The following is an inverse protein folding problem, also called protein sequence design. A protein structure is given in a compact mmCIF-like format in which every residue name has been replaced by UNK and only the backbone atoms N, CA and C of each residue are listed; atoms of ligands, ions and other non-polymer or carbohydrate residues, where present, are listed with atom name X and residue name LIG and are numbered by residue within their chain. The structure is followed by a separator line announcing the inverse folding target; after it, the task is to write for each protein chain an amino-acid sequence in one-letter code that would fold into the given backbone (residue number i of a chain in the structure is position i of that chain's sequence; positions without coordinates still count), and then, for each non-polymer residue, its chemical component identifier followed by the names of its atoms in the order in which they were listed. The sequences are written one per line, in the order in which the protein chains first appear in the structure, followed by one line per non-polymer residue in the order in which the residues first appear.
data_IF_513427590832
#
_entry.id   IF_513427590832
#
_cell.length_a   1.000
_cell.length_b   1.000
_cell.length_c   1.000
_cell.angle_alpha   90.00
_cell.angle_beta   90.00
_cell.angle_gamma   90.00
#
_symmetry.space_group_name_H-M   'P 1'
#
loop_
_entity.id
_entity.type
_entity.pdbx_description
1 polymer ?
#
# COMPACT_ATOMS: atom_id res chain seq x y z
N UNK A 1 18.58 13.65 9.84
CA UNK A 1 20.11 14.18 9.67
C UNK A 1 20.42 14.89 8.04
N UNK A 2 20.86 13.69 7.35
CA UNK A 2 21.53 13.79 5.99
C UNK A 2 20.82 15.24 5.02
N UNK A 3 19.11 14.42 4.80
CA UNK A 3 18.31 15.48 4.36
C UNK A 3 17.41 16.58 5.07
N UNK A 4 17.56 16.74 6.32
CA UNK A 4 16.85 17.92 6.96
C UNK A 4 18.39 18.67 7.32
N UNK A 5 19.30 18.37 7.69
CA UNK A 5 20.09 19.83 8.56
C UNK A 5 20.86 20.46 7.46
N UNK A 6 20.58 21.74 7.49
CA UNK A 6 21.06 22.85 6.66
C UNK A 6 22.82 23.15 6.38
N UNK A 7 23.45 22.76 7.61
CA UNK A 7 25.09 23.11 7.56
C UNK A 7 25.02 21.61 7.91
N UNK A 8 26.52 21.25 7.51
CA UNK A 8 27.29 20.72 8.31
C UNK A 8 27.82 20.78 9.66
N UNK A 9 28.00 21.35 10.21
CA UNK A 9 28.28 21.60 11.91
C UNK A 9 26.44 21.07 12.96
N UNK A 10 25.71 21.94 12.16
CA UNK A 10 24.63 21.04 12.48
C UNK A 10 24.04 19.48 12.34
N UNK A 11 25.24 18.64 11.33
CA UNK A 11 24.83 17.68 11.28
C UNK A 11 25.51 16.41 11.66
N UNK A 12 27.06 17.31 12.26
CA UNK A 12 27.88 16.75 12.91
C UNK A 12 27.03 16.51 14.84
N UNK A 13 26.39 17.24 14.87
CA UNK A 13 25.98 17.49 16.47
C UNK A 13 24.78 16.45 16.47
N UNK A 14 23.65 16.43 15.26
CA UNK A 14 22.52 15.24 15.08
C UNK A 14 23.31 13.88 15.17
N UNK A 15 24.60 13.69 14.52
CA UNK A 15 24.99 12.14 14.34
C UNK A 15 25.23 12.08 15.93
N UNK A 16 26.13 12.82 16.89
CA UNK A 16 26.27 12.77 17.39
C UNK A 16 24.82 12.08 18.77
N UNK A 17 24.15 13.04 18.97
CA UNK A 17 22.77 12.57 19.64
C UNK A 17 22.36 11.47 19.14
N UNK A 18 21.96 10.85 17.49
CA UNK A 18 21.53 9.73 17.11
C UNK A 18 22.41 8.75 17.90
N UNK A 19 23.92 8.57 17.99
CA UNK A 19 24.96 7.72 18.55
C UNK A 19 24.41 7.69 19.84
N UNK A 20 24.41 9.11 21.01
CA UNK A 20 24.36 8.57 22.11
C UNK A 20 22.46 7.97 22.23
N UNK A 21 21.58 8.06 21.44
CA UNK A 21 20.51 7.74 21.56
C UNK A 21 20.16 6.51 21.62
N UNK A 22 21.17 5.56 20.29
CA UNK A 22 21.38 4.65 19.95
C UNK A 22 22.26 3.60 21.16
N UNK A 23 22.86 4.39 21.78
CA UNK A 23 24.02 3.82 22.96
C UNK A 23 22.96 3.86 24.19
N UNK A 24 22.28 4.32 24.46
CA UNK A 24 21.45 4.13 25.63
C UNK A 24 20.10 3.53 25.22
N UNK A 25 19.92 2.97 23.79
CA UNK A 25 19.09 1.81 24.12
C UNK A 25 19.77 0.73 23.37
N UNK A 26 21.10 0.21 23.69
CA UNK A 26 21.84 -0.78 23.60
C UNK A 26 22.09 -1.52 21.87
N UNK A 27 22.31 0.01 21.18
CA UNK A 27 22.87 -0.49 20.36
C UNK A 27 24.57 -0.43 19.98
N UNK A 28 25.23 -2.12 19.66
CA UNK A 28 26.46 -1.52 19.05
C UNK A 28 26.93 -0.58 18.23
N UNK A 29 28.00 0.15 18.84
CA UNK A 29 28.83 1.31 18.04
C UNK A 29 29.03 0.91 16.52
N UNK A 30 29.65 -0.08 16.67
CA UNK A 30 29.61 -0.59 15.06
C UNK A 30 28.44 -0.80 13.99
N UNK A 31 27.67 -1.34 14.62
CA UNK A 31 26.56 -1.31 13.69
C UNK A 31 25.63 0.16 13.31
N UNK A 32 25.54 1.23 14.49
CA UNK A 32 25.33 2.45 14.10
C UNK A 32 26.18 3.12 13.02
N UNK A 33 27.54 3.05 13.14
CA UNK A 33 28.50 3.67 12.72
C UNK A 33 28.66 2.68 11.02
N UNK A 34 28.20 1.84 10.81
CA UNK A 34 27.86 0.84 9.80
C UNK A 34 26.96 1.83 8.70
N UNK A 35 26.02 2.10 9.49
CA UNK A 35 24.45 2.61 8.96
C UNK A 35 24.59 3.93 8.72
N UNK A 36 25.40 4.70 9.34
CA UNK A 36 25.99 6.41 9.16
C UNK A 36 26.61 6.23 7.76
N UNK A 37 28.08 5.48 7.58
CA UNK A 37 28.96 5.16 6.52
C UNK A 37 28.41 4.89 5.47
N UNK A 38 26.93 4.20 5.46
CA UNK A 38 26.68 3.72 3.96
C UNK A 38 25.43 4.61 3.49
N UNK A 39 24.80 5.44 4.47
CA UNK A 39 23.97 6.46 3.92
C UNK A 39 24.96 7.56 3.36
N UNK A 40 26.21 8.36 3.97
CA UNK A 40 27.06 8.86 3.19
C UNK A 40 27.57 8.41 1.99
N UNK A 41 27.92 7.21 1.73
CA UNK A 41 28.11 6.77 0.81
C UNK A 41 27.22 6.82 -0.45
N UNK A 42 26.13 6.61 0.12
CA UNK A 42 24.57 6.62 -1.27
C UNK A 42 24.30 8.46 -1.24
N UNK A 43 24.98 9.25 -1.00
CA UNK A 43 24.48 10.52 -1.28
C UNK A 43 25.82 10.95 -1.57
N UNK A 44 27.28 10.07 -1.64
CA UNK A 44 28.54 10.43 -2.42
C UNK A 44 28.79 9.84 -3.97
N UNK A 45 28.10 8.79 -3.84
CA UNK A 45 27.73 7.88 -5.32
C UNK A 45 26.90 8.58 -5.75
N UNK A 46 27.21 9.49 -7.07
CA UNK A 46 27.06 9.92 -8.20
C UNK A 46 26.18 8.82 -8.94
N UNK A 47 25.07 9.12 -9.57
CA UNK A 47 24.16 7.98 -10.07
C UNK A 47 25.07 7.15 -10.77
N UNK A 48 25.03 5.80 -10.58
CA UNK A 48 25.49 5.22 -11.60
C UNK A 48 25.04 5.75 -13.21
N UNK A 49 26.04 5.94 -13.93
CA UNK A 49 24.99 6.21 -15.49
C UNK A 49 23.76 5.24 -15.61
N UNK A 50 22.95 5.99 -15.80
CA UNK A 50 21.63 5.55 -16.17
C UNK A 50 22.19 4.38 -17.12
N UNK A 51 21.91 3.22 -16.86
CA UNK A 51 21.64 1.82 -17.30
C UNK A 51 20.86 2.91 -19.20
N UNK A 52 20.90 2.91 -20.10
CA UNK A 52 20.86 3.51 -21.16
C UNK A 52 19.94 2.84 -21.47
N UNK A 53 18.29 2.78 -21.26
CA UNK A 53 16.90 2.20 -21.27
C UNK A 53 16.79 1.86 -22.52
N UNK A 54 17.61 0.52 -22.61
CA UNK A 54 17.41 -0.42 -23.90
C UNK A 54 15.92 -0.88 -23.38
N UNK A 55 15.17 -0.21 -23.20
CA UNK A 55 13.16 -0.66 -23.34
C UNK A 55 13.26 -2.11 -24.27
N UNK A 56 13.80 -3.10 -23.58
CA UNK A 56 13.48 -4.08 -23.86
C UNK A 56 12.10 -4.60 -23.07
N UNK A 57 11.06 -4.32 -23.76
CA UNK A 57 9.69 -4.41 -23.13
C UNK A 57 9.41 -5.90 -22.49
N UNK A 58 9.42 -5.87 -21.13
CA UNK A 58 9.96 -7.05 -20.44
C UNK A 58 8.24 -7.64 -19.67
N UNK A 59 7.96 -8.70 -20.26
CA UNK A 59 6.59 -9.24 -20.16
C UNK A 59 6.79 -10.12 -18.82
N UNK A 60 6.67 -10.23 -17.50
CA UNK A 60 6.44 -10.90 -16.29
C UNK A 60 5.70 -11.69 -16.43
N UNK A 61 5.59 -13.11 -16.35
CA UNK A 61 4.86 -14.13 -16.27
C UNK A 61 5.02 -14.76 -15.61
N UNK A 62 3.68 -14.71 -14.21
CA UNK A 62 3.89 -15.78 -12.99
C UNK A 62 3.27 -16.94 -13.04
N UNK A 63 3.97 -17.62 -12.38
CA UNK A 63 3.74 -19.25 -12.58
C UNK A 63 3.34 -19.75 -11.34
N UNK A 64 2.52 -20.39 -10.60
CA UNK A 64 2.69 -21.05 -10.06
C UNK A 64 3.92 -21.97 -9.52
N UNK A 65 4.42 -22.22 -8.66
CA UNK A 65 5.67 -22.81 -8.19
C UNK A 65 4.43 -24.45 -7.67
N UNK A 66 4.57 -25.60 -8.88
CA UNK A 66 4.47 -26.76 -8.24
C UNK A 66 5.48 -27.84 -8.04
N UNK A 67 6.91 -27.74 -7.58
CA UNK A 67 7.86 -28.32 -8.06
C UNK A 67 8.38 -28.12 -9.49
N UNK A 68 9.44 -29.73 -10.09
CA UNK A 68 9.51 -29.05 -10.87
C UNK A 68 9.56 -29.52 -12.46
N UNK A 69 8.02 -29.32 -12.55
CA UNK A 69 6.98 -29.42 -13.86
C UNK A 69 6.71 -27.50 -14.08
N UNK A 70 7.10 -26.96 -12.95
CA UNK A 70 7.00 -25.45 -13.21
C UNK A 70 8.19 -25.20 -13.85
N UNK A 71 9.04 -25.24 -13.29
CA UNK A 71 10.47 -24.92 -14.02
C UNK A 71 10.70 -25.10 -15.52
N UNK A 72 10.00 -26.74 -15.48
CA UNK A 72 10.00 -27.18 -17.01
C UNK A 72 9.11 -26.52 -17.95
N UNK A 73 8.17 -26.09 -17.26
CA UNK A 73 7.41 -25.06 -18.48
C UNK A 73 7.73 -23.63 -18.63
N UNK A 74 8.34 -23.24 -17.60
CA UNK A 74 9.06 -21.68 -17.46
C UNK A 74 9.77 -21.83 -18.41
N UNK A 75 11.01 -22.77 -18.63
CA UNK A 75 12.24 -23.06 -19.34
C UNK A 75 11.43 -23.01 -21.23
N UNK A 76 10.40 -23.78 -20.86
CA UNK A 76 9.74 -24.17 -22.58
C UNK A 76 9.51 -22.93 -23.10
N UNK A 77 8.23 -22.07 -21.78
CA UNK A 77 7.62 -21.02 -22.25
C UNK A 77 9.15 -19.87 -23.11
N UNK A 78 10.32 -19.83 -22.24
CA UNK A 78 11.14 -18.79 -21.96
C UNK A 78 11.68 -18.68 -23.88
N UNK A 79 11.81 -20.72 -24.15
CA UNK A 79 12.36 -20.53 -25.03
C UNK A 79 11.43 -20.41 -26.09
N UNK A 80 9.88 -20.91 -26.43
CA UNK A 80 8.87 -20.33 -27.22
C UNK A 80 9.39 -19.04 -27.48
N UNK A 81 9.03 -18.29 -26.30
CA UNK A 81 8.92 -16.36 -26.68
C UNK A 81 10.34 -16.13 -27.37
N UNK A 82 11.42 -16.60 -27.01
CA UNK A 82 12.72 -16.27 -27.52
C UNK A 82 12.47 -16.38 -29.19
N UNK A 83 11.94 -17.90 -29.36
CA UNK A 83 11.91 -17.99 -31.09
C UNK A 83 10.61 -17.16 -31.65
N UNK A 84 9.83 -16.83 -31.32
CA UNK A 84 8.46 -16.18 -31.15
C UNK A 84 8.59 -14.33 -31.13
N UNK A 85 8.72 -14.30 -30.70
CA UNK A 85 8.93 -13.15 -29.97
C UNK A 85 10.76 -12.32 -30.04
N UNK A 86 11.31 -12.16 -30.89
CA UNK A 86 13.05 -11.58 -30.45
C UNK A 86 13.13 -10.48 -30.17
N UNK A 87 11.70 -9.62 -29.80
CA UNK A 87 12.01 -8.30 -29.49
C UNK A 87 11.73 -8.14 -28.01
N UNK A 88 10.59 -9.49 -27.48
CA UNK A 88 10.13 -9.35 -26.15
C UNK A 88 11.13 -10.12 -24.96
N UNK A 89 11.21 -9.38 -24.02
CA UNK A 89 11.96 -10.52 -23.16
C UNK A 89 11.10 -11.09 -21.75
N UNK A 90 10.97 -12.35 -21.98
CA UNK A 90 9.63 -12.95 -21.03
C UNK A 90 10.46 -12.93 -20.10
N UNK A 91 10.35 -13.02 -18.92
CA UNK A 91 10.38 -12.61 -17.43
C UNK A 91 9.77 -13.90 -16.55
N UNK A 92 9.75 -15.11 -16.23
CA UNK A 92 9.02 -16.08 -15.54
C UNK A 92 9.44 -15.92 -14.28
N UNK A 93 8.23 -15.59 -13.30
CA UNK A 93 8.62 -15.43 -11.60
C UNK A 93 7.49 -16.73 -11.30
N UNK A 94 7.95 -17.43 -10.22
CA UNK A 94 7.63 -18.45 -9.72
C UNK A 94 7.25 -18.08 -8.65
N UNK A 95 5.80 -18.08 -8.19
CA UNK A 95 4.85 -17.75 -7.26
C UNK A 95 4.13 -19.03 -6.51
N UNK A 96 4.42 -18.63 -4.95
CA UNK A 96 3.07 -19.59 -4.43
C UNK A 96 1.46 -19.56 -4.39
N UNK A 97 0.82 -20.11 -5.15
CA UNK A 97 -0.63 -19.72 -5.11
C UNK A 97 -1.19 -19.51 -3.79
N UNK A 98 -1.25 -19.95 -2.97
CA UNK A 98 -1.79 -20.21 -1.16
C UNK A 98 -0.49 -20.08 -0.45
N UNK A 99 -0.36 -18.60 0.13
CA UNK A 99 0.80 -18.49 0.69
C UNK A 99 -0.22 -18.64 2.58
N UNK A 100 0.69 -19.26 3.36
CA UNK A 100 -0.14 -20.19 4.42
C UNK A 100 -1.31 -18.87 5.31
N UNK A 101 -0.65 -17.64 5.38
CA UNK A 101 -1.07 -16.16 5.94
C UNK A 101 -2.38 -15.90 4.98
N UNK A 102 -2.90 -16.11 4.21
CA UNK A 102 -4.24 -15.91 3.08
C UNK A 102 -5.01 -16.90 4.23
N UNK A 103 -4.70 -18.30 4.59
CA UNK A 103 -6.02 -19.13 5.27
C UNK A 103 -6.13 -18.66 6.59
N UNK A 104 -4.68 -18.44 7.11
CA UNK A 104 -4.98 -18.39 8.56
C UNK A 104 -4.57 -16.76 8.96
N UNK A 105 -5.40 -15.88 8.55
CA UNK A 105 -5.78 -14.42 9.33
C UNK A 105 -5.50 -14.25 10.56
N UNK A 106 -4.80 -14.10 11.27
CA UNK A 106 -4.57 -13.84 12.86
C UNK A 106 -5.41 -13.24 13.41
N UNK A 107 -6.41 -12.13 12.51
CA UNK A 107 -7.08 -11.14 12.71
C UNK A 107 -8.42 -11.27 12.00
N UNK A 108 -9.78 -11.30 13.12
CA UNK A 108 -10.99 -10.76 11.59
C UNK A 108 -10.71 -9.78 10.86
N UNK A 109 -11.06 -9.70 9.85
CA UNK A 109 -11.24 -8.84 8.76
C UNK A 109 -12.56 -7.35 9.28
N UNK A 110 -12.52 -6.37 9.75
CA UNK A 110 -13.10 -5.79 10.37
C UNK A 110 -13.62 -4.32 8.76
N UNK A 111 -14.64 -4.71 8.59
CA UNK A 111 -15.17 -3.97 7.87
C UNK A 111 -15.05 -2.33 8.02
N UNK A 112 -14.89 -1.39 7.20
CA UNK A 112 -13.70 0.04 7.14
C UNK A 112 -15.03 0.92 8.16
N UNK A 113 -16.14 0.55 7.82
CA UNK A 113 -16.93 1.43 8.66
C UNK A 113 -16.57 1.13 10.10
N UNK A 114 -16.11 0.08 10.71
CA UNK A 114 -16.19 -0.15 12.16
C UNK A 114 -14.76 0.23 12.31
N UNK A 115 -13.62 0.63 11.41
CA UNK A 115 -12.04 0.76 11.54
C UNK A 115 -12.42 1.97 12.41
N UNK A 116 -11.11 2.23 13.47
CA UNK A 116 -10.97 3.43 14.74
C UNK A 116 -9.10 3.12 14.30
N UNK A 117 -9.26 5.04 14.61
CA UNK A 117 -7.60 5.26 14.30
C UNK A 117 -7.75 5.30 13.21
N UNK A 118 -8.42 6.01 11.90
CA UNK A 118 -8.08 5.94 10.75
C UNK A 118 -8.02 7.41 10.38
N UNK A 119 -7.58 7.49 9.16
CA UNK A 119 -7.19 8.84 8.24
C UNK A 119 -8.53 8.24 7.12
N UNK A 120 -9.09 9.94 6.98
CA UNK A 120 -10.26 9.00 6.11
C UNK A 120 -10.11 10.66 5.59
N UNK A 121 -10.71 10.49 4.52
CA UNK A 121 -11.52 11.78 3.30
C UNK A 121 -12.73 11.42 3.11
N UNK A 122 -13.58 12.77 2.92
CA UNK A 122 -14.86 13.37 2.73
C UNK A 122 -14.65 14.27 1.36
N UNK A 123 -15.30 13.91 0.69
CA UNK A 123 -15.28 14.55 -0.81
C UNK A 123 -16.10 15.11 -0.89
N UNK A 124 -16.51 16.11 -1.54
CA UNK A 124 -18.18 16.77 -2.11
C UNK A 124 -18.37 16.51 -3.43
N UNK A 125 -19.46 16.11 -3.75
CA UNK A 125 -19.78 15.54 -5.08
C UNK A 125 -20.23 16.94 -6.10
N UNK A 126 -20.55 18.03 -5.39
CA UNK A 126 -20.97 19.05 -6.22
C UNK A 126 -19.98 20.33 -6.28
N UNK A 127 -18.88 20.02 -5.39
CA UNK A 127 -17.17 20.97 -5.52
C UNK A 127 -16.46 20.36 -5.41
N UNK A 128 -15.66 20.40 -6.00
CA UNK A 128 -14.04 19.47 -6.60
C UNK A 128 -13.11 19.67 -4.77
N UNK A 129 -14.02 19.74 -3.42
CA UNK A 129 -13.33 20.05 -2.75
C UNK A 129 -13.19 18.58 -1.52
N UNK A 130 -12.38 18.25 -0.61
CA UNK A 130 -12.26 17.57 0.25
C UNK A 130 -11.77 18.13 1.50
N UNK A 131 -12.69 17.21 2.79
CA UNK A 131 -12.04 17.16 3.83
C UNK A 131 -10.98 16.02 4.51
N UNK A 132 -9.86 16.32 4.70
CA UNK A 132 -9.01 14.49 5.41
C UNK A 132 -8.95 15.32 6.84
N UNK A 133 -9.60 14.06 7.72
CA UNK A 133 -9.32 14.09 8.71
C UNK A 133 -9.38 12.66 9.35
N UNK A 134 -8.71 13.13 10.92
CA UNK A 134 -8.26 11.73 11.52
C UNK A 134 -9.40 11.44 12.99
N UNK A 135 -9.95 10.30 12.76
CA UNK A 135 -10.87 9.72 14.11
C UNK A 135 -10.16 8.47 14.98
N UNK A 136 -9.74 8.40 16.24
CA UNK A 136 -9.87 7.51 16.88
C UNK A 136 -11.00 6.76 17.55
N UNK A 137 -12.20 7.20 16.98
CA UNK A 137 -13.59 6.14 16.96
C UNK A 137 -13.84 5.72 15.97
N UNK A 138 -15.03 4.84 15.52
CA UNK A 138 -15.17 3.92 14.68
C UNK A 138 -15.47 4.86 13.08
N UNK A 139 -15.25 4.80 12.01
CA UNK A 139 -15.23 5.86 11.08
C UNK A 139 -16.96 6.12 10.95
N UNK A 140 -17.76 5.01 10.74
CA UNK A 140 -19.14 5.29 10.66
C UNK A 140 -20.08 5.98 11.72
N UNK A 141 -19.66 6.30 13.25
CA UNK A 141 -20.03 6.81 13.92
C UNK A 141 -19.30 8.80 13.93
N UNK A 142 -18.07 8.70 13.51
CA UNK A 142 -17.13 9.95 12.88
C UNK A 142 -18.24 10.43 11.80
N UNK A 143 -18.60 9.64 11.06
CA UNK A 143 -19.40 10.32 9.56
C UNK A 143 -20.96 11.04 10.04
N UNK A 144 -21.67 10.22 11.13
CA UNK A 144 -22.69 10.18 11.28
C UNK A 144 -22.50 11.46 12.31
N UNK A 145 -21.62 12.07 13.08
CA UNK A 145 -21.26 13.21 13.78
C UNK A 145 -21.22 14.22 12.65
N UNK A 146 -20.28 14.25 11.84
CA UNK A 146 -20.34 15.19 10.51
C UNK A 146 -21.63 15.71 10.05
N UNK A 147 -22.47 14.57 9.98
CA UNK A 147 -23.80 14.76 9.13
C UNK A 147 -24.43 15.34 10.27
N UNK A 148 -24.55 14.68 11.37
CA UNK A 148 -25.79 15.89 12.22
C UNK A 148 -25.25 17.36 12.18
N UNK A 149 -23.35 17.13 12.85
CA UNK A 149 -23.33 18.90 13.16
C UNK A 149 -23.49 20.18 11.80
N UNK A 150 -23.43 18.96 10.57
CA UNK A 150 -24.07 19.93 9.39
C UNK A 150 -25.19 20.48 9.48
N UNK A 151 -25.88 19.24 9.83
CA UNK A 151 -27.50 19.45 9.83
C UNK A 151 -27.87 20.37 10.86
N UNK A 152 -27.12 21.08 11.75
CA UNK A 152 -27.42 22.02 12.69
C UNK A 152 -27.01 23.66 11.61
N UNK A 153 -26.41 23.42 10.84
CA UNK A 153 -26.13 24.21 9.86
C UNK A 153 -26.82 24.83 8.74
N UNK A 154 -27.19 23.47 8.35
CA UNK A 154 -28.67 23.73 7.26
C UNK A 154 -29.88 24.07 7.62
N UNK A 155 -30.17 25.37 7.19
CA UNK A 155 -31.89 25.36 6.94
C UNK A 155 -32.94 24.56 7.13
N UNK A 156 -33.73 24.23 8.53
CA UNK A 156 -34.68 23.57 8.12
C UNK A 156 -35.65 23.52 7.36
N UNK A 157 -35.32 22.52 6.25
CA UNK A 157 -36.19 22.36 5.14
C UNK A 157 -36.86 21.15 5.24
N UNK A 158 -38.40 21.77 5.09
CA UNK A 158 -39.38 21.01 5.57
C UNK A 158 -39.58 19.71 5.21
N UNK A 159 -39.55 18.72 6.54
CA UNK A 159 -39.79 17.38 6.67
C UNK A 159 -40.70 16.84 4.93
N UNK A 160 -40.07 16.01 4.21
CA UNK A 160 -40.04 15.13 3.58
C UNK A 160 -40.19 13.96 4.05
N UNK A 161 -41.54 13.18 4.52
CA UNK A 161 -41.74 11.99 4.77
C UNK A 161 -40.95 11.17 3.64
N UNK A 162 -40.26 9.66 4.11
CA UNK A 162 -39.98 9.26 3.65
C UNK A 162 -40.91 8.02 3.10
N UNK A 163 -41.45 8.24 1.44
CA UNK A 163 -42.42 6.97 1.09
C UNK A 163 -41.60 5.87 1.06
N UNK A 164 -41.88 5.04 1.80
CA UNK A 164 -42.17 3.27 1.94
C UNK A 164 -42.47 3.01 0.76
N UNK A 165 -41.76 2.55 -0.38
CA UNK A 165 -41.82 1.70 -1.71
C UNK A 165 -41.29 0.41 -1.41
N UNK A 166 -41.87 -0.69 -0.59
CA UNK A 166 -41.05 -2.05 -0.43
C UNK A 166 -41.15 -2.63 -1.42
N UNK A 167 -39.79 -2.82 -2.35
CA UNK A 167 -40.25 -3.68 -3.51
C UNK A 167 -39.33 -4.92 -3.14
N UNK A 168 -40.43 -6.16 -2.99
CA UNK A 168 -40.13 -7.53 -2.14
C UNK A 168 -39.55 -8.38 -3.71
N UNK A 169 -38.32 -8.20 -3.93
CA UNK A 169 -37.98 -9.18 -4.91
C UNK A 169 -37.89 -10.77 -4.60
N UNK A 170 -38.69 -11.44 -5.22
CA UNK A 170 -39.18 -13.00 -5.25
C UNK A 170 -37.64 -13.61 -5.54
N UNK A 171 -37.67 -14.22 -4.52
CA UNK A 171 -36.61 -15.66 -5.21
C UNK A 171 -37.10 -16.32 -6.09
N UNK A 172 -36.05 -16.68 -7.22
CA UNK A 172 -36.80 -17.65 -8.19
C UNK A 172 -35.73 -19.05 -7.85
N UNK A 173 -36.63 -20.03 -7.56
CA UNK A 173 -35.69 -21.52 -7.08
C UNK A 173 -35.80 -22.36 -8.66
N UNK A 174 -34.81 -22.53 -9.07
CA UNK A 174 -34.60 -23.14 -9.97
C UNK A 174 -34.12 -24.53 -9.68
N UNK A 175 -35.34 -25.69 -10.47
CA UNK A 175 -35.14 -27.12 -10.34
C UNK A 175 -33.84 -27.64 -10.69
N UNK A 176 -33.08 -28.34 -10.48
CA UNK A 176 -32.53 -29.30 -10.88
C UNK A 176 -32.87 -29.79 -12.13
N UNK A 177 -32.46 -30.06 -12.99
CA UNK A 177 -32.18 -31.96 -14.07
C UNK A 177 -31.19 -31.96 -14.67
#
# INVERSE_FOLDING_TARGET
AIQICSSKNSLHKEFDFIRGLCAKNGYPARFVNSIIKRQLNLQKSTAPPTPIETTTDTVVLRVPYFGAESQIYGKRVTAAAAKHYPFKKIRVVYDVTDRIGRGFQLKDSIADEFKSGVVYEATCSTCNQAYVGQTFRHLNTRIHEHILDLKKFLPQTATVKPSTKSKQRKKKETTRN
#
